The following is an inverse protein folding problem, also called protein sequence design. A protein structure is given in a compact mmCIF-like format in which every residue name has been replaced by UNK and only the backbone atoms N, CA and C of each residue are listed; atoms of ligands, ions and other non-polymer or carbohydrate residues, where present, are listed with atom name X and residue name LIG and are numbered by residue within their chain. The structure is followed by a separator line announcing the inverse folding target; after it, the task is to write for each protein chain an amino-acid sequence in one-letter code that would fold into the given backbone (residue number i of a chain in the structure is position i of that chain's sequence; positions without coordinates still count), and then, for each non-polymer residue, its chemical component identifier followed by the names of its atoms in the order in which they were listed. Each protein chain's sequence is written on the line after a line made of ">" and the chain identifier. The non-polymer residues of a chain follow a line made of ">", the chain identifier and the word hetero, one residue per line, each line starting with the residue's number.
data_IF_256135853325
#
_entry.id   IF_256135853325
#
_cell.length_a   1.000
_cell.length_b   1.000
_cell.length_c   1.000
_cell.angle_alpha   90.00
_cell.angle_beta   90.00
_cell.angle_gamma   90.00
#
_symmetry.space_group_name_H-M   'P 1'
#
loop_
_entity.id
_entity.type
_entity.pdbx_description
1 polymer ?
#
# COMPACT_ATOMS: atom_id res chain seq x y z
N UNK A 1 2.64 40.98 -11.77
CA UNK A 1 2.71 39.72 -13.02
C UNK A 1 1.57 39.81 -13.54
N UNK A 2 2.21 39.45 -15.61
CA UNK A 2 1.38 39.86 -16.03
C UNK A 2 0.23 38.63 -16.26
N UNK A 3 -1.07 39.15 -16.69
CA UNK A 3 -2.06 38.09 -16.58
C UNK A 3 -2.17 36.99 -17.65
N UNK A 4 -1.26 37.26 -18.46
CA UNK A 4 -1.11 36.44 -19.93
C UNK A 4 -0.16 35.48 -18.96
N UNK A 5 1.31 35.65 -18.66
CA UNK A 5 1.77 35.21 -17.77
C UNK A 5 1.11 33.58 -17.25
N UNK A 6 0.38 34.57 -15.79
CA UNK A 6 -0.13 33.58 -15.15
C UNK A 6 -1.48 32.86 -15.82
N UNK A 7 -1.83 33.03 -16.81
CA UNK A 7 -2.62 32.29 -17.56
C UNK A 7 -2.30 30.75 -17.58
N UNK A 8 -0.68 31.08 -18.75
CA UNK A 8 0.28 30.20 -19.34
C UNK A 8 0.63 29.26 -18.34
N UNK A 9 0.99 30.28 -17.53
CA UNK A 9 2.10 29.17 -16.13
C UNK A 9 0.92 28.28 -16.05
N UNK A 10 -0.14 28.46 -15.38
CA UNK A 10 -1.44 27.79 -14.67
C UNK A 10 -1.80 26.74 -15.82
N UNK A 11 -2.12 26.78 -16.97
CA UNK A 11 -2.41 25.90 -18.16
C UNK A 11 -1.37 25.16 -18.44
N UNK A 12 0.18 25.75 -18.07
CA UNK A 12 0.65 24.12 -18.39
C UNK A 12 1.09 23.74 -17.32
N UNK A 13 1.05 24.23 -15.95
CA UNK A 13 0.84 23.41 -14.22
C UNK A 13 -0.40 22.13 -15.02
N UNK A 14 -1.53 22.49 -14.99
CA UNK A 14 -2.97 21.99 -14.97
C UNK A 14 -2.33 20.72 -15.89
N UNK A 15 -2.04 21.09 -17.78
CA UNK A 15 -1.54 20.23 -18.50
C UNK A 15 -0.27 19.07 -17.77
N UNK A 16 0.51 19.41 -17.73
CA UNK A 16 1.16 18.41 -16.51
C UNK A 16 0.73 17.48 -15.88
N UNK A 17 -0.14 18.16 -14.87
CA UNK A 17 -1.07 17.12 -13.83
C UNK A 17 -1.75 16.25 -14.22
N UNK A 18 -2.34 16.85 -15.54
CA UNK A 18 -3.58 15.91 -16.55
C UNK A 18 -2.37 14.67 -17.30
N UNK A 19 -1.34 15.39 -17.78
CA UNK A 19 -0.96 14.14 -18.35
C UNK A 19 0.02 13.12 -17.39
N UNK A 20 0.41 13.44 -15.97
CA UNK A 20 0.93 12.78 -14.82
C UNK A 20 0.00 11.64 -14.53
N UNK A 21 -1.31 11.97 -14.38
CA UNK A 21 -2.50 11.31 -13.84
C UNK A 21 -2.97 10.43 -14.56
N UNK A 22 -2.98 11.16 -16.42
CA UNK A 22 -3.51 9.95 -17.40
C UNK A 22 -2.30 9.25 -17.63
N UNK A 23 -0.67 9.10 -17.53
CA UNK A 23 -0.35 8.64 -17.74
C UNK A 23 -0.09 6.76 -16.83
N UNK A 24 -0.56 7.57 -15.68
CA UNK A 24 0.06 6.69 -13.85
C UNK A 24 -1.54 6.19 -14.32
N UNK A 25 -2.55 6.46 -14.76
CA UNK A 25 -3.75 5.40 -15.07
C UNK A 25 -3.92 4.24 -16.17
N UNK A 26 -3.09 4.70 -17.16
CA UNK A 26 -2.95 4.13 -18.39
C UNK A 26 -1.88 2.67 -17.64
N UNK A 27 -0.67 2.92 -16.88
CA UNK A 27 0.54 2.39 -16.56
C UNK A 27 -0.29 1.63 -15.33
N UNK A 28 -1.52 1.70 -14.31
CA UNK A 28 -1.78 1.10 -13.65
C UNK A 28 -3.65 0.47 -13.62
N UNK A 29 -3.79 0.80 -14.57
CA UNK A 29 -5.05 0.25 -15.04
C UNK A 29 -6.62 0.56 -14.60
N UNK A 30 -6.15 1.42 -13.34
CA UNK A 30 -7.00 1.89 -12.82
C UNK A 30 -7.84 3.65 -12.55
N UNK A 31 -8.15 3.64 -12.20
CA UNK A 31 -8.96 5.51 -12.07
C UNK A 31 -10.03 5.23 -10.47
N UNK A 32 -9.49 6.08 -9.75
CA UNK A 32 -7.81 6.80 -9.65
C UNK A 32 -6.88 5.79 -9.25
N UNK A 33 -5.69 6.26 -9.74
CA UNK A 33 -4.64 5.34 -10.03
C UNK A 33 -3.82 5.79 -8.37
N UNK A 34 -3.90 6.26 -7.70
CA UNK A 34 -3.68 6.62 -6.63
C UNK A 34 -4.78 6.49 -5.35
N UNK A 35 -4.43 6.17 -4.48
CA UNK A 35 -5.23 6.13 -2.65
C UNK A 35 -4.42 6.83 -1.72
N UNK A 36 -5.17 7.54 -1.02
CA UNK A 36 -4.71 8.66 0.60
C UNK A 36 -5.12 7.41 1.31
N UNK A 37 -4.17 6.41 2.46
CA UNK A 37 -3.94 5.81 3.30
C UNK A 37 -4.83 6.86 4.62
N UNK A 38 -5.75 6.51 5.86
CA UNK A 38 -6.29 7.11 5.95
C UNK A 38 -6.51 6.51 7.66
N UNK A 39 -6.23 5.34 7.72
CA UNK A 39 -5.96 4.46 8.86
C UNK A 39 -4.84 4.05 9.48
N UNK A 40 -4.41 3.79 10.27
CA UNK A 40 -3.35 3.07 10.99
C UNK A 40 -2.94 1.42 11.22
N UNK A 41 -3.92 1.12 10.72
CA UNK A 41 -3.99 -0.48 10.43
C UNK A 41 -2.53 -1.51 9.55
N UNK A 42 -2.18 -0.37 8.80
CA UNK A 42 -0.85 -0.85 8.21
C UNK A 42 0.59 -0.65 8.75
N UNK A 43 0.13 -0.16 9.52
CA UNK A 43 1.80 0.47 10.50
C UNK A 43 2.53 -0.23 11.04
N UNK A 44 4.12 -1.03 10.59
CA UNK A 44 4.85 -1.35 11.55
C UNK A 44 5.19 -1.10 12.37
N UNK A 45 4.88 0.53 13.04
CA UNK A 45 5.59 0.79 14.33
C UNK A 45 4.23 2.46 14.30
N UNK A 46 3.59 2.25 15.55
CA UNK A 46 2.65 2.80 15.97
C UNK A 46 3.30 4.70 16.15
N UNK A 47 4.17 4.55 16.08
CA UNK A 47 5.24 6.06 16.67
C UNK A 47 5.59 6.47 15.41
N UNK A 48 6.10 6.13 13.93
CA UNK A 48 6.98 6.35 13.34
C UNK A 48 6.28 5.95 11.59
N UNK A 49 6.14 6.99 11.28
CA UNK A 49 5.90 6.94 9.59
C UNK A 49 6.64 6.72 9.07
N UNK A 50 6.83 5.00 8.11
CA UNK A 50 8.60 4.77 7.98
C UNK A 50 8.07 4.24 6.41
N UNK A 51 9.61 4.55 6.21
CA UNK A 51 9.05 4.13 4.86
C UNK A 51 9.18 3.00 4.10
N UNK A 52 8.49 2.22 3.62
CA UNK A 52 8.37 0.85 2.95
C UNK A 52 7.20 -0.01 3.86
N UNK A 53 6.68 1.20 4.68
CA UNK A 53 5.16 0.04 5.48
C UNK A 53 3.93 1.39 5.27
N UNK A 54 2.74 0.88 5.18
CA UNK A 54 1.91 1.78 4.64
C UNK A 54 1.46 2.56 5.90
N UNK A 55 1.39 3.93 5.41
CA UNK A 55 1.15 4.68 7.22
C UNK A 55 0.12 5.57 6.77
N UNK A 56 -0.76 6.19 7.50
CA UNK A 56 -1.87 7.21 7.50
C UNK A 56 -0.83 8.56 6.93
N UNK A 57 -1.28 8.97 6.14
CA UNK A 57 -0.64 10.31 5.20
C UNK A 57 0.01 9.82 4.32
N UNK A 58 0.15 8.48 4.00
CA UNK A 58 1.03 8.20 2.61
C UNK A 58 -0.05 8.00 1.76
N UNK A 59 0.33 8.48 0.44
CA UNK A 59 -0.44 7.79 -0.99
C UNK A 59 0.00 6.88 -1.93
N UNK A 60 -0.92 5.92 -1.78
CA UNK A 60 -0.28 4.17 -2.50
C UNK A 60 -0.97 3.97 -3.97
N UNK A 61 0.22 4.09 -4.99
CA UNK A 61 -0.12 3.73 -6.34
C UNK A 61 -1.17 2.42 -6.35
N UNK A 62 -2.32 2.45 -6.77
CA UNK A 62 -2.90 1.20 -7.29
C UNK A 62 -3.08 0.46 -8.32
N UNK A 63 -2.37 -0.78 -8.50
CA UNK A 63 -2.16 -2.10 -9.53
C UNK A 63 -3.66 -2.12 -9.80
N UNK A 64 -4.36 -2.34 -11.08
CA UNK A 64 -5.07 -3.31 -11.30
C UNK A 64 -5.18 -4.54 -11.35
N UNK A 65 -6.61 -5.44 -10.57
CA UNK A 65 -6.17 -6.60 -10.14
C UNK A 65 -5.93 -7.62 -11.60
N UNK A 66 -6.56 -6.86 -12.97
CA UNK A 66 -6.06 -7.51 -14.35
C UNK A 66 -4.98 -7.70 -14.70
N UNK A 67 -3.68 -6.81 -13.86
CA UNK A 67 -2.39 -6.44 -14.09
C UNK A 67 -1.35 -7.17 -13.26
N UNK A 68 -1.82 -7.54 -12.50
CA UNK A 68 -0.75 -8.03 -11.33
C UNK A 68 -1.54 -9.46 -10.57
N UNK A 69 -1.00 -10.60 -10.94
CA UNK A 69 -1.50 -11.50 -10.11
C UNK A 69 -1.17 -11.73 -8.53
N UNK A 70 -1.87 -11.84 -7.38
CA UNK A 70 -2.26 -11.27 -6.00
C UNK A 70 -1.00 -12.70 -5.52
N UNK A 71 -0.33 -12.54 -5.15
CA UNK A 71 0.38 -13.14 -4.26
C UNK A 71 0.20 -13.21 -2.82
N UNK A 72 -0.38 -14.03 -2.21
CA UNK A 72 -0.71 -14.33 -1.00
C UNK A 72 0.76 -14.64 0.38
N UNK A 73 0.42 -14.03 1.66
CA UNK A 73 1.52 -14.57 2.84
C UNK A 73 1.68 -15.83 2.67
N UNK A 74 0.54 -16.53 2.51
CA UNK A 74 1.28 -18.38 2.21
C UNK A 74 1.72 -18.76 1.28
N UNK A 75 1.38 -18.08 -0.08
CA UNK A 75 2.20 -18.11 -0.85
C UNK A 75 3.61 -17.70 -1.22
N UNK A 76 3.92 -16.39 -0.34
CA UNK A 76 5.33 -15.91 -0.31
C UNK A 76 6.38 -16.71 0.70
N UNK A 77 5.47 -17.64 1.77
CA UNK A 77 6.37 -17.73 2.67
C UNK A 77 6.43 -19.56 2.68
N UNK A 78 5.66 -20.24 1.69
CA UNK A 78 5.78 -21.75 1.19
C UNK A 78 7.13 -22.15 0.67
N UNK A 79 7.75 -22.66 2.05
CA UNK A 79 9.74 -22.89 1.52
C UNK A 79 9.76 -24.08 0.31
N UNK A 80 9.91 -23.56 -0.84
CA UNK A 80 10.54 -24.33 -1.93
C UNK A 80 9.17 -23.92 -2.67
N UNK A 81 8.54 -23.22 -2.70
CA UNK A 81 6.94 -22.38 -3.60
C UNK A 81 7.67 -21.53 -4.72
N UNK A 82 7.14 -21.59 -5.68
CA UNK A 82 7.15 -20.44 -6.62
C UNK A 82 7.64 -19.09 -6.07
N UNK A 83 6.68 -18.41 -5.05
CA UNK A 83 6.81 -16.89 -4.78
C UNK A 83 7.61 -17.03 -3.05
N UNK A 84 8.39 -18.03 -3.08
CA UNK A 84 9.39 -18.14 -1.77
C UNK A 84 10.03 -16.23 -1.45
N UNK A 85 10.06 -16.02 -0.72
CA UNK A 85 10.51 -14.77 -0.15
C UNK A 85 9.98 -13.27 -1.04
N UNK A 86 8.91 -13.32 -1.64
CA UNK A 86 8.21 -12.20 -2.60
C UNK A 86 7.61 -11.48 -1.04
N UNK A 87 7.78 -10.21 -1.11
CA UNK A 87 7.60 -8.74 -0.19
C UNK A 87 6.86 -8.36 -1.24
N UNK A 88 6.27 -7.26 -0.87
CA UNK A 88 5.56 -5.87 -0.53
C UNK A 88 5.51 -4.92 1.06
N UNK A 89 5.96 -4.42 0.54
CA UNK A 89 5.46 -3.23 1.94
C UNK A 89 6.03 -3.88 3.21
N UNK A 90 7.10 -3.96 3.53
CA UNK A 90 7.95 -4.86 4.77
C UNK A 90 7.93 -6.00 4.71
N UNK A 91 6.57 -6.88 3.91
CA UNK A 91 6.33 -8.33 4.60
C UNK A 91 6.13 -9.37 3.18
N UNK A 92 5.92 -10.73 3.38
CA UNK A 92 5.74 -11.20 2.22
C UNK A 92 3.72 -11.35 2.41
N UNK A 93 3.92 -11.24 0.64
CA UNK A 93 2.64 -11.50 -0.05
C UNK A 93 1.85 -9.96 -0.42
N UNK A 94 0.80 -10.08 -0.92
CA UNK A 94 0.39 -8.94 -1.31
C UNK A 94 -0.23 -7.98 -0.75
N UNK A 95 -0.30 -6.56 -0.57
CA UNK A 95 -1.57 -5.82 0.21
C UNK A 95 -2.79 -5.59 -1.16
N UNK A 96 -3.78 -5.78 -0.83
CA UNK A 96 -5.07 -5.57 -1.84
C UNK A 96 -6.18 -4.38 -0.93
N UNK A 97 -6.47 -3.84 -1.68
CA UNK A 97 -7.56 -2.59 -1.73
C UNK A 97 -9.27 -3.27 -2.20
N UNK A 98 -10.16 -3.55 -1.07
CA UNK A 98 -11.16 -4.37 -1.29
C UNK A 98 -12.21 -3.13 -1.10
N UNK A 99 -13.69 -3.65 -1.04
CA UNK A 99 -14.74 -3.75 -0.61
C UNK A 99 -15.46 -4.43 0.38
N UNK A 100 -15.68 -4.00 1.67
CA UNK A 100 -16.52 -5.23 2.73
C UNK A 100 -17.32 -5.96 2.30
N UNK A 101 -17.60 -7.23 1.78
CA UNK A 101 -18.98 -7.65 1.23
C UNK A 101 -19.39 -7.40 -0.46
N UNK A 102 -18.73 -6.21 -0.83
CA UNK A 102 -19.05 -5.52 -1.64
C UNK A 102 -19.96 -4.63 -2.13
N UNK A 103 -19.94 -3.85 -0.21
CA UNK A 103 -20.63 -2.46 -0.47
C UNK A 103 -19.78 -1.57 -0.86
N UNK A 104 -20.56 -0.44 -0.30
CA UNK A 104 -19.93 0.83 -1.03
C UNK A 104 -19.67 1.76 0.25
N UNK A 105 -19.04 1.11 1.44
CA UNK A 105 -18.59 1.65 2.50
C UNK A 105 -17.06 1.93 2.48
N UNK A 106 -16.50 2.68 2.66
CA UNK A 106 -14.67 3.03 2.78
C UNK A 106 -14.37 1.61 2.31
N UNK A 107 -13.45 1.61 1.54
CA UNK A 107 -12.32 0.33 1.08
C UNK A 107 -11.27 0.29 2.02
N UNK A 108 -11.02 -0.96 2.39
CA UNK A 108 -10.38 -1.80 3.33
C UNK A 108 -8.59 -1.57 2.65
N UNK A 109 -7.49 -1.64 2.65
CA UNK A 109 -6.52 -1.79 2.48
C UNK A 109 -5.57 -2.70 4.01
N UNK A 110 -5.64 -3.93 3.17
CA UNK A 110 -5.10 -4.88 4.21
C UNK A 110 -4.32 -6.13 3.12
N UNK A 111 -3.53 -7.06 3.93
CA UNK A 111 -2.67 -7.99 3.43
C UNK A 111 -3.71 -9.50 3.22
N UNK A 112 -3.37 -9.83 2.24
CA UNK A 112 -3.91 -11.11 1.51
C UNK A 112 -2.90 -12.08 2.53
N UNK A 113 -3.22 -12.82 3.57
CA UNK A 113 -3.08 -13.88 3.97
C UNK A 113 -3.00 -15.38 3.39
N UNK A 114 -4.11 -15.67 2.77
CA UNK A 114 -4.64 -16.62 1.69
C UNK A 114 -5.14 -16.60 0.78
N UNK A 115 -5.87 -17.46 -0.14
CA UNK A 115 -6.97 -17.29 -0.88
C UNK A 115 -7.87 -18.60 -0.53
N UNK A 116 -8.77 -18.86 0.00
CA UNK A 116 -9.55 -20.31 0.14
C UNK A 116 -9.97 -20.73 -1.25
N UNK A 117 -9.76 -21.51 -1.79
CA UNK A 117 -10.50 -21.60 -3.72
C UNK A 117 -10.66 -23.20 -3.70
N UNK A 118 -12.41 -23.65 -4.07
CA UNK A 118 -13.36 -24.58 -3.95
C UNK A 118 -12.45 -25.60 -5.02
N UNK A 119 -12.45 -26.99 -4.44
CA UNK A 119 -11.43 -28.00 -5.18
C UNK A 119 -12.76 -28.66 -5.83
N UNK A 120 -12.53 -28.68 -7.24
CA UNK A 120 -13.61 -29.61 -8.22
C UNK A 120 -13.96 -31.00 -7.27
N UNK A 121 -13.44 -32.09 -6.63
CA UNK A 121 -13.66 -33.10 -5.90
C UNK A 121 -14.41 -32.98 -4.83
N UNK A 122 -14.60 -31.99 -4.35
CA UNK A 122 -15.15 -31.08 -2.93
C UNK A 122 -14.71 -30.87 -2.24
N UNK A 123 -14.37 -30.02 -0.83
CA UNK A 123 -13.95 -29.59 0.16
C UNK A 123 -13.09 -27.96 -0.58
N UNK A 124 -12.02 -27.87 0.26
CA UNK A 124 -11.56 -26.15 -0.15
C UNK A 124 -9.88 -26.64 0.10
N UNK A 125 -9.37 -25.58 -1.40
CA UNK A 125 -7.73 -25.97 -1.62
C UNK A 125 -7.45 -24.32 -0.72
N UNK A 126 -6.18 -24.59 -0.45
CA UNK A 126 -5.51 -23.55 0.22
C UNK A 126 -4.16 -23.02 -0.58
N UNK A 127 -3.46 -22.19 -2.13
CA UNK A 127 -2.74 -22.63 -2.36
C UNK A 127 -1.24 -21.66 -1.42
N UNK A 128 -0.28 -22.25 -1.36
CA UNK A 128 1.41 -21.84 -0.72
C UNK A 128 0.77 -22.68 0.53
N UNK A 129 0.36 -23.79 0.74
CA UNK A 129 0.18 -24.60 2.02
C UNK A 129 -0.17 -25.91 1.95
N UNK A 130 0.05 -27.11 2.59
CA UNK A 130 -0.85 -29.03 2.48
C UNK A 130 -1.95 -28.89 2.16
N UNK A 131 -2.86 -27.86 2.58
CA UNK A 131 -4.11 -28.14 2.23
C UNK A 131 -4.89 -28.28 0.79
N UNK A 132 -5.31 -29.24 0.92
CA UNK A 132 -6.08 -29.68 -0.29
C UNK A 132 -7.38 -30.80 -0.17
N UNK A 133 -8.56 -30.29 -0.54
CA UNK A 133 -9.80 -30.74 -0.55
C UNK A 133 -10.25 -31.19 0.70
N UNK A 134 -9.86 -29.92 1.67
CA UNK A 134 -10.14 -30.01 2.96
C UNK A 134 -11.56 -29.53 2.88
N UNK A 135 -12.83 -30.42 4.30
CA UNK A 135 -14.18 -30.19 4.84
C UNK A 135 -13.66 -28.47 5.34
N UNK A 136 -12.63 -28.21 5.85
CA UNK A 136 -12.60 -26.66 6.50
C UNK A 136 -11.13 -26.39 6.50
N UNK A 137 -11.03 -25.19 6.67
CA UNK A 137 -9.59 -24.86 6.34
C UNK A 137 -8.78 -24.22 7.97
N UNK A 138 -7.90 -24.91 8.39
CA UNK A 138 -7.19 -24.89 9.93
C UNK A 138 -5.82 -24.55 9.25
N UNK A 139 -5.09 -23.52 9.65
CA UNK A 139 -3.64 -23.06 8.83
C UNK A 139 -3.16 -22.14 10.10
N UNK A 140 -1.80 -21.95 10.07
CA UNK A 140 -1.37 -21.55 11.10
C UNK A 140 -0.09 -20.92 10.23
N UNK A 141 0.00 -19.67 10.07
CA UNK A 141 0.77 -18.27 9.56
C UNK A 141 1.96 -17.96 10.51
N UNK A 142 3.62 -17.85 10.31
CA UNK A 142 4.11 -17.31 10.71
C UNK A 142 4.01 -15.55 10.59
N UNK A 143 2.66 -14.99 11.27
CA UNK A 143 2.90 -13.67 11.21
C UNK A 143 2.71 -12.96 12.21
N UNK A 144 3.83 -11.61 12.25
CA UNK A 144 4.40 -11.19 13.99
C UNK A 144 2.79 -10.49 13.95
N UNK A 145 2.73 -11.05 15.44
CA UNK A 145 1.30 -10.77 15.70
C UNK A 145 1.83 -9.68 17.73
N UNK A 146 1.51 -9.01 18.29
CA UNK A 146 1.28 -8.25 19.33
C UNK A 146 1.56 -9.53 20.84
N UNK A 147 2.12 -9.43 21.39
CA UNK A 147 2.51 -9.98 22.90
C UNK A 147 3.38 -11.24 22.53
N UNK A 148 4.03 -11.19 21.84
CA UNK A 148 4.74 -12.43 21.42
C UNK A 148 4.46 -13.49 20.51
N UNK A 149 2.85 -13.44 20.51
CA UNK A 149 2.82 -14.55 19.57
C UNK A 149 3.04 -14.57 18.22
N UNK A 150 3.97 -15.11 17.41
CA UNK A 150 4.45 -15.12 15.74
C UNK A 150 3.57 -15.85 15.28
N UNK A 151 2.86 -15.77 15.44
CA UNK A 151 1.40 -16.77 14.63
C UNK A 151 0.39 -16.66 14.77
N UNK A 152 -0.54 -16.30 13.38
CA UNK A 152 -1.92 -15.93 13.06
C UNK A 152 -2.35 -17.50 12.78
N UNK A 153 -3.64 -17.40 13.41
CA UNK A 153 -4.48 -19.00 13.61
C UNK A 153 -5.69 -18.78 13.29
N UNK A 154 -5.76 -19.82 12.09
CA UNK A 154 -7.17 -20.07 11.47
C UNK A 154 -7.66 -21.45 11.86
N UNK A 155 -8.56 -21.50 12.56
CA UNK A 155 -9.38 -22.90 13.02
C UNK A 155 -10.51 -23.19 12.51
N UNK A 156 -10.57 -24.21 11.92
CA UNK A 156 -11.67 -24.77 11.89
C UNK A 156 -12.77 -24.03 11.13
N UNK A 157 -12.03 -22.97 10.19
CA UNK A 157 -12.83 -22.03 9.25
C UNK A 157 -13.72 -22.81 7.84
N UNK A 158 -15.18 -22.89 7.87
CA UNK A 158 -15.21 -23.21 6.10
C UNK A 158 -16.07 -21.91 6.04
N UNK A 159 -15.20 -21.24 4.55
CA UNK A 159 -15.41 -20.36 3.67
C UNK A 159 -17.41 -20.81 3.34
N UNK A 160 -17.92 -19.54 3.02
CA UNK A 160 -19.12 -19.34 2.25
C UNK A 160 -18.88 -19.80 0.67
N UNK A 161 -17.63 -18.66 -0.27
CA UNK A 161 -17.42 -19.04 -1.05
C UNK A 161 -16.13 -18.91 -1.30
N UNK A 162 -15.38 -18.97 -2.45
CA UNK A 162 -13.62 -18.80 -2.69
C UNK A 162 -13.43 -17.45 -2.41
N UNK A 163 -12.40 -17.30 -2.34
CA UNK A 163 -11.45 -15.66 -1.85
C UNK A 163 -10.80 -15.54 -0.84
N UNK A 164 -10.52 -14.20 -0.65
CA UNK A 164 -8.74 -14.30 0.30
C UNK A 164 -9.51 -13.77 1.72
N UNK A 165 -8.73 -14.57 2.25
CA UNK A 165 -8.46 -13.68 3.57
C UNK A 165 -7.54 -12.53 3.78
N UNK A 166 -7.72 -11.58 4.61
CA UNK A 166 -7.19 -10.55 4.71
C UNK A 166 -6.90 -10.21 6.56
N UNK A 167 -5.58 -9.55 6.38
CA UNK A 167 -5.33 -9.03 7.60
C UNK A 167 -4.49 -7.52 7.43
N UNK A 168 -4.83 -6.68 9.04
CA UNK A 168 -3.48 -5.58 9.17
C UNK A 168 -2.47 -6.03 9.09
N UNK A 169 -1.67 -5.19 8.82
CA UNK A 169 -0.13 -5.68 9.42
C UNK A 169 0.49 -4.94 11.04
N UNK A 170 -0.89 -4.28 11.42
CA UNK A 170 0.04 -3.70 12.21
C UNK A 170 -0.94 -4.55 13.46
N UNK A 171 0.54 -5.45 14.38
CA UNK A 171 0.51 -5.93 14.65
C UNK A 171 0.20 -5.63 16.57
N UNK A 172 0.00 -3.98 16.85
CA UNK A 172 -0.76 -3.38 17.87
C UNK A 172 -2.60 -3.50 17.75
N UNK A 173 -2.84 -3.74 16.86
CA UNK A 173 -4.41 -3.01 16.72
C UNK A 173 -5.09 -4.75 15.96
N UNK A 174 -3.94 -5.53 15.37
CA UNK A 174 -4.90 -6.85 14.28
C UNK A 174 -5.09 -7.92 15.56
N UNK A 175 -4.46 -7.73 16.82
CA UNK A 175 -5.13 -8.50 17.99
C UNK A 175 -5.19 -10.00 17.31
N UNK A 176 -3.89 -10.30 16.50
CA UNK A 176 -3.20 -11.72 16.03
C UNK A 176 -4.69 -12.49 15.10
N UNK A 177 -5.67 -11.24 14.80
CA UNK A 177 -6.54 -11.87 14.40
C UNK A 177 -6.98 -11.32 12.63
N UNK A 178 -7.60 -12.55 12.19
CA UNK A 178 -7.56 -12.14 10.72
C UNK A 178 -9.05 -11.41 10.64
N UNK A 179 -9.61 -10.78 9.28
CA UNK A 179 -10.60 -9.65 9.52
C UNK A 179 -12.07 -10.18 9.34
N UNK A 180 -11.89 -11.48 9.24
CA UNK A 180 -13.39 -12.61 8.57
C UNK A 180 -13.64 -13.10 10.04
N UNK A 181 -12.56 -12.72 10.75
CA UNK A 181 -13.20 -12.82 12.38
C UNK A 181 -13.97 -11.48 13.12
N UNK A 182 -13.67 -10.12 13.21
CA UNK A 182 -14.02 -9.08 13.72
C UNK A 182 -14.49 -7.80 12.42
N UNK A 183 -13.73 -7.89 11.48
CA UNK A 183 -14.35 -6.30 10.50
C UNK A 183 -15.63 -6.78 10.15
N UNK A 184 -16.30 -5.80 10.23
CA UNK A 184 -18.15 -5.77 9.58
C UNK A 184 -18.06 -4.82 8.37
N UNK A 185 -19.33 -4.98 8.06
CA UNK A 185 -19.49 -4.32 6.77
C UNK A 185 -20.42 -3.05 7.52
N UNK A 186 -21.05 -2.24 6.36
CA UNK A 186 -21.65 -0.77 6.58
C UNK A 186 -23.37 -1.35 7.29
N UNK A 187 -23.38 -2.51 7.36
CA UNK A 187 -24.86 -3.19 8.02
C UNK A 187 -24.37 -4.11 9.44
N UNK A 188 -23.30 -4.08 9.65
CA UNK A 188 -22.81 -4.65 10.84
C UNK A 188 -22.46 -5.99 10.93
N UNK A 189 -22.53 -6.59 9.61
CA UNK A 189 -22.64 -8.13 8.62
C UNK A 189 -21.11 -8.46 9.00
N UNK A 190 -20.53 -9.55 9.53
CA UNK A 190 -19.07 -10.04 9.48
C UNK A 190 -18.50 -10.12 7.99
N UNK A 191 -17.30 -9.51 7.64
CA UNK A 191 -16.86 -9.54 6.03
C UNK A 191 -16.83 -11.09 6.10
N UNK A 192 -16.77 -11.35 5.10
CA UNK A 192 -16.76 -12.99 4.57
C UNK A 192 -14.86 -12.87 3.82
N UNK A 193 -14.75 -14.23 2.80
CA UNK A 193 -13.76 -14.12 2.18
C UNK A 193 -14.09 -12.87 1.17
N UNK A 194 -12.85 -12.21 0.67
CA UNK A 194 -12.79 -11.18 -0.02
C UNK A 194 -12.84 -11.75 -1.50
N UNK A 195 -14.02 -11.95 -2.08
CA UNK A 195 -14.53 -12.05 -3.90
C UNK A 195 -13.36 -11.23 -4.57
N UNK A 196 -12.49 -12.11 -5.43
CA UNK A 196 -11.86 -11.44 -6.57
C UNK A 196 -12.68 -10.32 -7.39
N UNK A 197 -13.83 -9.62 -7.51
CA UNK A 197 -14.53 -8.66 -7.95
C UNK A 197 -14.96 -7.68 -6.78
N UNK A 198 -14.66 -7.63 -5.66
CA UNK A 198 -15.09 -6.36 -4.74
C UNK A 198 -13.51 -6.15 -4.80
N UNK A 199 -12.45 -6.78 -5.35
CA UNK A 199 -10.50 -6.06 -4.81
C UNK A 199 -10.99 -4.64 -5.97
N UNK A 200 -10.44 -3.60 -5.68
CA UNK A 200 -10.22 -2.87 -6.15
C UNK A 200 -8.73 -2.33 -6.91
N UNK A 201 -7.97 -3.29 -6.19
CA UNK A 201 -6.64 -2.95 -6.33
C UNK A 201 -5.63 -3.59 -5.61
N UNK A 202 -4.63 -3.69 -5.96
CA UNK A 202 -3.39 -4.14 -5.72
C UNK A 202 -2.47 -3.29 -4.99
N UNK A 203 -1.55 -2.63 -3.63
CA UNK A 203 -1.14 -2.07 -3.61
C UNK A 203 0.46 -2.20 -4.17
N UNK A 204 0.77 -1.07 -4.59
CA UNK A 204 1.76 -1.18 -5.91
C UNK A 204 2.95 -0.56 -5.05
N UNK A 205 3.46 0.40 -4.66
CA UNK A 205 3.99 1.94 -4.75
C UNK A 205 3.55 2.77 -3.55
N UNK A 206 4.01 3.28 -2.25
CA UNK A 206 4.30 4.42 -1.94
C UNK A 206 4.86 5.66 -2.19
N UNK A 207 4.45 6.56 -1.56
CA UNK A 207 4.86 8.54 -1.84
C UNK A 207 4.52 8.76 0.06
N UNK A 208 5.50 8.21 0.29
CA UNK A 208 5.16 8.61 1.94
C UNK A 208 5.12 10.22 1.90
N UNK A 209 3.95 10.33 3.22
CA UNK A 209 3.77 11.33 4.07
C UNK A 209 3.00 12.56 2.94
N UNK A 210 2.71 12.21 1.45
CA UNK A 210 2.48 13.27 0.71
C UNK A 210 0.79 13.74 0.92
N UNK A 211 0.13 12.52 1.33
CA UNK A 211 -1.42 12.57 1.24
C UNK A 211 -1.80 13.04 2.73
N UNK A 212 -0.74 13.17 3.93
CA UNK A 212 -0.89 13.97 4.92
C UNK A 212 -1.65 15.24 4.51
N UNK A 213 -1.34 15.55 3.72
CA UNK A 213 -1.56 17.20 3.44
C UNK A 213 -3.34 17.28 2.87
N UNK A 214 -3.85 16.40 2.26
CA UNK A 214 -5.20 16.21 1.48
C UNK A 214 -6.11 15.71 3.00
N UNK A 215 -5.39 14.49 3.99
CA UNK A 215 -6.15 14.43 5.46
C UNK A 215 -6.41 15.65 6.07
N UNK A 216 -5.21 16.52 6.16
CA UNK A 216 -5.40 18.10 7.09
C UNK A 216 -6.25 19.00 6.44
N UNK A 217 -6.52 18.78 5.25
CA UNK A 217 -7.23 19.66 4.33
C UNK A 217 -8.93 18.78 4.56
N UNK A 218 -9.32 17.78 4.67
CA UNK A 218 -10.44 17.14 4.82
C UNK A 218 -10.84 16.90 6.31
N UNK A 219 -9.78 17.26 7.27
CA UNK A 219 -9.81 16.95 8.89
C UNK A 219 -9.75 15.80 9.02
N UNK A 220 -9.22 14.94 8.61
CA UNK A 220 -9.24 13.34 8.97
C UNK A 220 -7.91 13.01 9.29
N UNK A 221 -6.57 14.04 9.62
CA UNK A 221 -5.24 13.66 10.16
C UNK A 221 -5.14 13.21 11.36
N UNK A 222 -6.07 13.02 11.60
CA UNK A 222 -6.08 12.71 13.60
C UNK A 222 -5.01 11.24 13.48
N UNK A 223 -5.11 9.99 12.56
CA UNK A 223 -3.84 9.14 12.76
C UNK A 223 -2.71 9.39 11.52
N UNK A 224 -2.33 10.76 11.37
CA UNK A 224 -1.14 10.92 11.14
C UNK A 224 -0.49 10.99 12.44
N UNK A 225 0.94 10.63 11.87
CA UNK A 225 2.07 10.75 13.50
C UNK A 225 2.79 12.00 13.36
N UNK A 226 3.28 12.34 14.04
CA UNK A 226 4.30 13.92 14.48
C UNK A 226 5.11 13.85 13.54
N UNK A 227 5.81 12.11 13.43
CA UNK A 227 6.99 11.97 12.85
C UNK A 227 6.92 12.00 10.97
N UNK A 228 5.63 11.23 10.31
CA UNK A 228 5.06 11.63 9.20
C UNK A 228 5.10 13.68 9.01
N UNK A 229 4.46 13.84 9.71
CA UNK A 229 4.71 15.59 9.51
C UNK A 229 5.88 16.28 9.38
N UNK A 230 6.92 15.93 10.65
CA UNK A 230 8.18 16.06 10.25
C UNK A 230 8.82 15.72 9.08
N UNK A 231 8.66 14.45 8.93
CA UNK A 231 9.23 14.12 7.46
C UNK A 231 8.46 14.34 6.25
N UNK A 232 7.34 14.83 6.03
CA UNK A 232 7.07 15.74 5.34
C UNK A 232 7.87 16.98 4.95
N UNK A 233 7.95 17.84 6.17
CA UNK A 233 8.58 19.23 6.35
C UNK A 233 10.01 18.97 5.69
N UNK A 234 10.47 18.41 6.19
CA UNK A 234 12.32 17.92 5.68
C UNK A 234 11.85 17.55 4.10
N UNK A 235 11.22 16.70 3.73
CA UNK A 235 11.23 16.54 2.58
C UNK A 235 10.90 17.68 1.45
N UNK A 236 9.39 18.24 2.00
CA UNK A 236 9.04 19.61 1.38
C UNK A 236 10.36 20.70 1.19
N UNK A 237 11.66 21.05 2.17
CA UNK A 237 12.30 22.03 2.10
C UNK A 237 13.68 21.29 1.22
N UNK A 238 13.60 20.04 1.47
CA UNK A 238 14.92 19.55 0.53
C UNK A 238 14.33 19.60 -1.00
N UNK A 239 13.17 19.07 -1.75
CA UNK A 239 12.73 19.98 -3.17
C UNK A 239 12.61 21.39 -3.32
N UNK A 240 12.97 22.36 -1.93
CA UNK A 240 12.37 23.75 -2.42
C UNK A 240 13.85 24.04 -2.50
N UNK A 241 15.05 23.58 -1.74
CA UNK A 241 15.99 23.66 -1.58
C UNK A 241 17.27 22.87 -3.06
N UNK A 242 16.79 22.11 -3.27
CA UNK A 242 17.61 21.50 -4.43
C UNK A 242 18.25 22.28 -5.67
N UNK A 243 16.97 22.80 -6.07
CA UNK A 243 17.21 23.71 -7.14
C UNK A 243 18.40 24.61 -7.19
N UNK A 244 18.54 25.29 -5.91
CA UNK A 244 19.29 26.51 -5.68
C UNK A 244 20.68 25.98 -5.26
N UNK A 245 20.59 24.39 -4.42
CA UNK A 245 21.56 23.96 -3.92
C UNK A 245 22.76 23.32 -5.39
N UNK A 246 21.76 22.76 -6.74
CA UNK A 246 22.19 22.09 -7.80
C UNK A 246 22.70 23.53 -8.70
N UNK A 247 22.37 24.61 -8.88
CA UNK A 247 23.22 25.87 -9.19
C UNK A 247 23.88 26.00 -8.72
N UNK A 248 24.44 26.28 -7.46
CA UNK A 248 25.53 26.87 -6.76
C UNK A 248 26.66 25.63 -7.28
N UNK A 249 26.30 24.48 -7.26
CA UNK A 249 27.44 23.16 -7.20
C UNK A 249 27.63 23.24 -8.90
N UNK A 250 26.92 23.77 -9.68
CA UNK A 250 27.22 23.75 -11.41
C UNK A 250 28.51 24.77 -11.60
N UNK A 251 28.05 26.07 -10.70
CA UNK A 251 28.74 27.11 -10.76
C UNK A 251 29.86 26.94 -10.41
N UNK A 252 30.41 26.36 -9.15
CA UNK A 252 31.19 25.47 -8.12
C UNK A 252 32.13 25.34 -9.14
N UNK A 253 31.63 24.25 -10.25
CA UNK A 253 32.40 22.58 -11.03
C UNK A 253 32.77 23.67 -12.38
N UNK A 254 32.10 24.63 -12.71
CA UNK A 254 32.37 25.62 -13.89
C UNK A 254 33.89 26.50 -13.77
N UNK A 255 33.56 27.03 -12.67
CA UNK A 255 34.64 28.46 -12.04
C UNK A 255 35.63 27.40 -12.01
N UNK A 256 35.99 26.14 -11.62
CA UNK A 256 37.40 25.74 -11.24
C UNK A 256 37.70 24.77 -12.86
N UNK A 257 36.70 24.99 -13.74
CA UNK A 257 37.55 24.70 -15.14
C UNK A 257 38.55 25.71 -15.55
N UNK A 258 37.18 26.55 -15.64
CA UNK A 258 37.98 27.92 -16.01
C UNK A 258 39.51 28.56 -14.90
N UNK A 259 39.30 28.30 -14.23
CA UNK A 259 40.95 28.42 -13.45
C UNK A 259 42.29 27.49 -13.94
N UNK A 260 41.64 26.28 -14.30
CA UNK A 260 42.06 25.03 -14.87
C UNK A 260 42.57 25.31 -16.62
N UNK A 261 41.96 25.99 -17.22
CA UNK A 261 41.98 26.28 -18.46
C UNK A 261 43.35 27.44 -18.71
N UNK A 262 43.09 28.54 -17.91
CA UNK A 262 44.01 30.06 -17.45
C UNK A 262 45.25 29.74 -17.41
N UNK A 263 45.53 28.24 -16.51
CA UNK A 263 47.05 27.89 -15.77
C UNK A 263 47.89 26.59 -17.18
N UNK A 264 47.12 26.78 -17.79
CA UNK A 264 47.57 25.49 -18.77
C UNK A 264 48.15 26.32 -20.22
N UNK A 265 47.52 27.91 -20.22
CA UNK A 265 47.98 29.01 -21.65
C UNK A 265 49.55 29.61 -20.91
#
# INVERSE_FOLDING_TARGET
>A
MDIQVLKREASLAIGLVVLLLGSMTIATGTYPPMVVVESGSMMHDPEQGSVGAIDPGDLVLVMSPDRHQIITFAEATQIGGKHEGYETHGMPGDVIIFRKNGGSDTPVIHRALFKAVENPNGGWDVPGTDIVAADSITVELDYDCYHGNSKLTVSNWVPQHEGYITTGDNRWSNGCQYDQQSLTDENGELVTAIKDEWIIGVASLEIPWVGAVKLYASGTDGQVTSNSWSNLAVMVAIVISAPVIIEMITDRLNGKKESQSDEEE
#
